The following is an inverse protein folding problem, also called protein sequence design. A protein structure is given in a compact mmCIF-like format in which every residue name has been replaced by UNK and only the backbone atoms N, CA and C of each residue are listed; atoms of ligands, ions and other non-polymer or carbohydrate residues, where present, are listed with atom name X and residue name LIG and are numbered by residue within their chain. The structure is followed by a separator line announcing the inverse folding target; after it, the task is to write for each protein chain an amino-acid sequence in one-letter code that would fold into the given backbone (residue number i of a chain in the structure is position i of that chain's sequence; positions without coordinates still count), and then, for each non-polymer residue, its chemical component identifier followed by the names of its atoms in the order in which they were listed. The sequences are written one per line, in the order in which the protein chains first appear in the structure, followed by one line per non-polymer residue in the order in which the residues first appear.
data_IF_558946162752
#
_entry.id   IF_558946162752
#
_cell.length_a   1.000
_cell.length_b   1.000
_cell.length_c   1.000
_cell.angle_alpha   90.00
_cell.angle_beta   90.00
_cell.angle_gamma   90.00
#
_symmetry.space_group_name_H-M   'P 1'
#
loop_
_entity.id
_entity.type
_entity.pdbx_description
1 polymer ?
#
# COMPACT_ATOMS: atom_id res chain seq x y z
N UNK A 1 0.34 -5.07 25.01
CA UNK A 1 -1.49 -5.16 24.79
C UNK A 1 -1.47 -6.17 23.39
N UNK A 2 -2.17 -6.94 23.50
CA UNK A 2 -2.50 -8.36 22.58
C UNK A 2 -2.36 -7.74 21.42
N UNK A 3 -1.71 -8.48 20.00
CA UNK A 3 -1.29 -8.31 19.15
C UNK A 3 -2.19 -9.14 17.90
N UNK A 4 -2.92 -8.76 17.30
CA UNK A 4 -3.66 -9.51 16.29
C UNK A 4 -2.08 -10.30 15.49
N UNK A 5 -2.38 -11.58 15.56
CA UNK A 5 -1.00 -12.73 14.69
C UNK A 5 -1.44 -12.10 13.13
N UNK A 6 -2.37 -12.09 12.80
CA UNK A 6 -2.64 -11.70 11.03
C UNK A 6 -2.33 -10.49 10.45
N UNK A 7 -2.38 -9.07 11.34
CA UNK A 7 -2.05 -8.11 10.88
C UNK A 7 -0.77 -7.12 11.24
N UNK A 8 -0.70 -8.07 12.94
CA UNK A 8 0.26 -7.27 13.42
C UNK A 8 -0.43 -5.59 14.71
N UNK A 9 -1.65 -5.96 14.58
CA UNK A 9 -2.42 -3.93 15.00
C UNK A 9 -2.53 -4.53 16.21
N UNK A 10 -2.40 -3.78 17.07
CA UNK A 10 -2.07 -3.68 18.65
C UNK A 10 -3.90 -3.04 19.11
N UNK A 11 -4.18 -4.55 20.15
CA UNK A 11 -5.79 -4.33 20.19
C UNK A 11 -5.68 -3.54 21.56
N UNK A 12 -6.64 -2.69 21.98
CA UNK A 12 -6.83 -1.78 22.60
C UNK A 12 -7.57 -2.48 23.62
N UNK A 13 -7.21 -2.29 24.94
CA UNK A 13 -7.01 -3.43 25.90
C UNK A 13 -8.53 -3.46 26.65
N UNK A 14 -9.27 -3.10 26.12
CA UNK A 14 -10.46 -2.56 26.42
C UNK A 14 -11.57 -3.30 25.31
N UNK A 15 -11.06 -3.65 23.62
CA UNK A 15 -11.75 -4.92 22.90
C UNK A 15 -11.34 -6.05 23.10
N UNK A 16 -12.31 -6.91 23.44
CA UNK A 16 -12.41 -8.18 23.67
C UNK A 16 -12.71 -9.18 22.54
N UNK A 17 -12.87 -8.83 21.74
CA UNK A 17 -13.42 -10.08 20.45
C UNK A 17 -13.43 -8.97 19.22
N UNK A 18 -13.18 -9.73 18.02
CA UNK A 18 -13.32 -11.07 18.24
C UNK A 18 -11.66 -11.46 18.81
N UNK A 19 -12.07 -13.06 19.05
CA UNK A 19 -11.08 -13.96 19.38
C UNK A 19 -10.85 -15.82 19.27
N UNK A 20 -10.25 -16.23 19.24
CA UNK A 20 -10.12 -17.81 18.95
C UNK A 20 -9.16 -18.40 19.68
N UNK A 21 -9.45 -19.66 19.86
CA UNK A 21 -7.80 -20.47 20.71
C UNK A 21 -7.16 -21.64 19.48
N UNK A 22 -6.33 -21.19 19.42
CA UNK A 22 -5.46 -22.57 18.81
C UNK A 22 -3.63 -22.75 19.23
N UNK A 23 -3.78 -24.08 19.20
CA UNK A 23 -3.24 -24.98 19.73
C UNK A 23 -2.53 -24.95 21.76
N UNK A 24 -4.08 -24.46 22.20
CA UNK A 24 -4.16 -24.06 23.77
C UNK A 24 -3.76 -22.46 23.86
N UNK A 25 -3.43 -21.67 23.20
CA UNK A 25 -2.88 -20.58 23.09
C UNK A 25 -4.41 -19.50 23.01
N UNK A 26 -4.47 -18.38 23.52
CA UNK A 26 -6.10 -17.91 22.92
C UNK A 26 -5.33 -16.68 21.54
N UNK A 27 -5.91 -16.12 20.76
CA UNK A 27 -5.09 -15.27 19.85
C UNK A 27 -6.35 -14.29 19.92
N UNK A 28 -6.31 -12.47 19.48
CA UNK A 28 -7.03 -11.73 19.57
C UNK A 28 -7.07 -10.79 18.43
N UNK A 29 -8.03 -10.40 17.86
CA UNK A 29 -7.87 -9.73 16.16
C UNK A 29 -8.53 -8.62 16.52
N UNK A 30 -7.97 -7.50 15.50
CA UNK A 30 -8.82 -6.28 15.21
C UNK A 30 -9.99 -6.12 14.68
N UNK A 31 -10.46 -7.25 13.68
CA UNK A 31 -11.67 -7.46 12.95
C UNK A 31 -12.06 -8.77 12.71
N UNK A 32 -12.88 -9.17 12.68
CA UNK A 32 -13.80 -10.28 11.51
C UNK A 32 -12.95 -11.39 10.73
N UNK A 33 -12.49 -10.41 9.69
CA UNK A 33 -11.84 -10.45 8.69
C UNK A 33 -10.51 -11.14 9.08
N UNK A 34 -9.58 -10.71 10.06
CA UNK A 34 -9.14 -11.24 10.87
C UNK A 34 -8.72 -12.53 11.38
N UNK A 35 -10.14 -12.67 12.28
CA UNK A 35 -10.29 -14.35 12.56
C UNK A 35 -10.17 -15.00 11.62
N UNK A 36 -10.93 -14.70 10.17
CA UNK A 36 -11.31 -15.48 9.57
C UNK A 36 -10.12 -16.00 8.69
N UNK A 37 -9.39 -15.38 8.50
CA UNK A 37 -8.14 -15.54 7.56
C UNK A 37 -6.81 -16.14 8.88
N UNK A 38 -7.48 -16.45 10.02
CA UNK A 38 -6.37 -16.80 10.89
C UNK A 38 -7.29 -18.24 10.88
N UNK A 39 -7.88 -18.20 11.35
CA UNK A 39 -9.32 -19.78 10.86
C UNK A 39 -8.70 -20.91 9.81
N UNK A 40 -8.82 -20.07 8.65
CA UNK A 40 -8.44 -20.26 7.40
C UNK A 40 -6.97 -21.11 7.26
N UNK A 41 -5.96 -20.26 8.01
CA UNK A 41 -4.58 -21.01 7.43
C UNK A 41 -4.20 -20.78 9.02
N UNK A 42 -4.40 -21.29 10.15
CA UNK A 42 -3.82 -20.81 11.78
C UNK A 42 -2.06 -21.20 11.73
N UNK A 43 -1.37 -21.95 11.20
CA UNK A 43 -0.19 -22.68 11.08
C UNK A 43 0.55 -21.52 10.50
N UNK A 44 0.31 -20.75 9.49
CA UNK A 44 0.65 -19.86 8.65
C UNK A 44 1.30 -18.54 9.38
N UNK A 45 0.66 -18.21 10.66
CA UNK A 45 0.41 -16.70 11.60
C UNK A 45 1.46 -17.25 12.82
N UNK A 46 1.44 -18.77 13.26
CA UNK A 46 2.04 -19.29 14.56
C UNK A 46 3.08 -19.47 14.00
N UNK A 47 3.35 -20.12 13.02
CA UNK A 47 5.10 -20.55 12.76
C UNK A 47 6.18 -19.80 12.04
N UNK A 48 5.70 -18.62 11.33
CA UNK A 48 6.68 -17.69 11.25
C UNK A 48 5.93 -16.19 11.72
N UNK A 49 6.56 -15.74 12.21
CA UNK A 49 6.31 -14.64 13.15
C UNK A 49 5.90 -13.65 11.26
N UNK A 50 5.25 -12.79 11.79
CA UNK A 50 5.53 -11.63 10.58
C UNK A 50 6.41 -10.88 9.98
N UNK A 51 6.70 -10.54 9.26
CA UNK A 51 8.59 -10.16 8.71
C UNK A 51 8.53 -8.76 9.33
N UNK A 52 7.20 -8.14 9.61
CA UNK A 52 7.58 -6.63 10.43
C UNK A 52 6.82 -6.62 11.89
N UNK A 53 7.04 -7.96 12.43
CA UNK A 53 7.07 -8.32 14.60
C UNK A 53 8.53 -8.66 14.66
N UNK A 54 9.69 -7.78 13.60
CA UNK A 54 10.73 -7.42 13.77
C UNK A 54 10.81 -6.28 14.53
N UNK A 55 10.72 -6.33 16.13
CA UNK A 55 11.20 -4.99 17.01
C UNK A 55 12.33 -4.06 15.95
N UNK A 56 11.54 -3.32 15.66
CA UNK A 56 12.84 -1.80 15.26
C UNK A 56 13.12 -0.98 16.54
N UNK A 57 13.55 -1.12 17.76
CA UNK A 57 13.84 0.02 18.24
C UNK A 57 12.40 0.64 19.23
N UNK A 58 11.91 -0.33 19.77
CA UNK A 58 10.59 -0.24 20.69
C UNK A 58 9.34 0.21 19.96
N UNK A 59 9.49 0.40 18.70
CA UNK A 59 7.74 0.75 18.11
C UNK A 59 7.43 -0.72 17.05
N UNK A 60 6.09 -0.56 17.54
CA UNK A 60 5.39 -1.79 16.24
C UNK A 60 4.48 -0.96 15.40
N UNK A 61 5.07 -0.83 14.56
CA UNK A 61 4.07 0.11 13.30
C UNK A 61 3.47 -0.70 13.10
N UNK A 62 1.74 -0.31 12.99
CA UNK A 62 0.72 -0.56 12.06
C UNK A 62 0.55 -0.54 10.62
N UNK A 63 1.24 -1.77 10.38
CA UNK A 63 1.51 -1.72 8.56
C UNK A 63 0.28 -2.68 8.74
N UNK A 64 -0.65 -2.24 6.95
CA UNK A 64 -1.63 -3.05 6.57
C UNK A 64 -1.34 -4.56 6.67
N UNK A 65 -1.81 -5.42 7.24
CA UNK A 65 -1.64 -7.01 7.17
C UNK A 65 -1.17 -7.22 6.00
N UNK A 66 -0.48 -8.28 6.00
CA UNK A 66 0.00 -9.02 4.93
C UNK A 66 -0.90 -10.15 4.68
N UNK A 67 -1.58 -10.26 3.22
CA UNK A 67 -2.71 -10.79 2.95
C UNK A 67 -3.89 -10.47 2.50
N UNK A 68 -4.08 -9.10 2.90
CA UNK A 68 -5.35 -8.16 2.66
C UNK A 68 -4.51 -7.19 1.58
N UNK A 69 -3.39 -6.71 1.57
CA UNK A 69 -2.74 -6.01 0.99
C UNK A 69 -2.09 -6.57 -0.48
N UNK A 70 -3.00 -7.21 -1.94
CA UNK A 70 -1.97 -7.84 -2.75
C UNK A 70 -1.26 -6.92 -3.43
N UNK A 71 0.24 -7.54 -3.73
CA UNK A 71 1.11 -6.97 -4.35
C UNK A 71 2.68 -7.07 -3.73
N UNK A 72 3.48 -6.94 -4.84
CA UNK A 72 4.65 -6.71 -4.72
C UNK A 72 5.42 -5.54 -4.82
N UNK A 73 6.52 -5.71 -3.57
CA UNK A 73 7.35 -4.20 -3.18
C UNK A 73 8.97 -4.61 -4.03
N UNK A 74 9.70 -3.43 -4.68
CA UNK A 74 11.07 -4.12 -4.59
C UNK A 74 11.75 -2.64 -4.54
N UNK A 75 12.56 -3.02 -4.11
CA UNK A 75 13.94 -2.25 -3.45
C UNK A 75 15.28 -2.22 -4.45
N UNK A 76 15.70 -0.94 -4.70
CA UNK A 76 16.76 -0.34 -5.76
C UNK A 76 17.28 0.49 -4.77
N UNK A 77 18.07 -0.06 -3.71
CA UNK A 77 18.92 1.18 -3.06
C UNK A 77 19.93 0.59 -2.74
N UNK A 78 21.23 1.25 -3.24
CA UNK A 78 22.48 0.66 -2.88
C UNK A 78 23.23 0.85 -1.39
N UNK A 79 23.03 2.16 -0.66
CA UNK A 79 22.83 1.57 0.85
C UNK A 79 21.58 2.27 1.45
N UNK A 80 21.10 1.65 2.46
CA UNK A 80 19.90 1.69 3.10
C UNK A 80 20.39 2.98 4.30
N UNK A 81 21.74 2.95 4.51
CA UNK A 81 21.87 4.43 5.20
C UNK A 81 22.18 5.61 4.80
N UNK A 82 21.83 5.58 3.70
CA UNK A 82 22.72 6.68 2.91
C UNK A 82 22.05 6.95 1.73
N UNK A 83 20.72 7.48 0.93
CA UNK A 83 20.34 7.40 0.32
C UNK A 83 20.74 8.89 -0.60
N UNK A 84 20.81 7.90 -1.58
CA UNK A 84 21.58 8.78 -2.80
C UNK A 84 20.61 9.43 -4.18
N UNK A 85 20.97 10.18 -5.29
CA UNK A 85 20.19 10.09 -6.52
C UNK A 85 20.65 8.32 -7.55
N UNK A 86 19.67 7.48 -7.81
CA UNK A 86 19.23 6.57 -8.39
C UNK A 86 18.91 5.79 -7.68
N UNK A 87 18.31 6.09 -6.16
CA UNK A 87 18.08 4.95 -5.49
C UNK A 87 16.27 4.88 -5.82
N UNK A 88 15.92 3.72 -5.26
CA UNK A 88 14.48 3.64 -5.73
C UNK A 88 13.82 2.28 -5.58
N UNK A 89 12.10 2.85 -5.09
CA UNK A 89 11.48 1.88 -5.06
C UNK A 89 9.81 1.78 -5.59
N UNK A 90 10.07 0.27 -5.50
CA UNK A 90 8.63 -0.23 -6.58
C UNK A 90 7.48 -1.11 -6.05
N UNK A 91 6.51 -0.60 -6.15
CA UNK A 91 5.40 -1.13 -5.73
C UNK A 91 4.25 -2.05 -6.91
N UNK A 92 3.91 -3.18 -6.88
CA UNK A 92 3.30 -3.94 -8.25
C UNK A 92 1.87 -4.26 -7.72
N UNK A 93 1.24 -3.92 -8.10
CA UNK A 93 -0.56 -4.74 -7.87
C UNK A 93 -1.50 -4.70 -9.38
N UNK A 94 -2.58 -5.67 -9.06
CA UNK A 94 -3.59 -5.64 -9.90
C UNK A 94 -4.95 -4.75 -9.42
N UNK A 95 -5.32 -3.81 -10.20
CA UNK A 95 -6.31 -3.23 -9.29
C UNK A 95 -7.77 -3.85 -9.73
N UNK A 96 -8.34 -3.95 -8.62
CA UNK A 96 -9.85 -5.25 -8.42
C UNK A 96 -11.22 -4.15 -8.86
N UNK A 97 -11.94 -4.80 -8.90
CA UNK A 97 -13.44 -4.13 -8.81
C UNK A 97 -13.63 -3.31 -6.98
N UNK A 98 -13.28 -4.50 -6.42
CA UNK A 98 -13.06 -4.17 -4.58
C UNK A 98 -12.21 -3.11 -4.25
N UNK A 99 -10.81 -2.76 -5.14
CA UNK A 99 -10.12 -1.66 -4.64
C UNK A 99 -11.49 -0.30 -5.03
N UNK A 100 -11.93 -0.59 -6.44
CA UNK A 100 -12.64 0.34 -7.26
C UNK A 100 -13.92 1.13 -5.69
N UNK A 101 -14.25 0.01 -5.45
CA UNK A 101 -15.66 0.41 -4.74
C UNK A 101 -15.06 1.06 -3.16
N UNK A 102 -14.33 0.32 -2.65
CA UNK A 102 -13.51 0.61 -1.33
C UNK A 102 -12.74 2.21 -1.49
N UNK A 103 -12.70 2.81 -2.65
CA UNK A 103 -12.13 4.07 -2.81
C UNK A 103 -13.33 4.99 -3.05
N UNK A 104 -14.15 3.72 -3.83
CA UNK A 104 -15.15 5.24 -3.90
C UNK A 104 -15.83 5.49 -2.47
N UNK A 105 -16.27 4.45 -1.56
CA UNK A 105 -16.61 4.14 -0.04
C UNK A 105 -15.50 5.55 0.61
N UNK A 106 -14.81 5.09 0.51
CA UNK A 106 -13.22 6.13 1.35
C UNK A 106 -13.60 7.60 0.96
N UNK A 107 -13.71 7.83 -0.51
CA UNK A 107 -13.26 9.53 -0.67
C UNK A 107 -14.38 9.87 -0.85
N UNK A 108 -15.85 9.16 -1.17
CA UNK A 108 -16.99 9.94 -1.34
C UNK A 108 -16.92 9.86 -2.93
N UNK A 109 -16.15 9.77 -3.90
CA UNK A 109 -16.18 9.67 -5.35
C UNK A 109 -16.82 8.85 -5.49
N UNK A 110 -18.18 9.27 -6.41
CA UNK A 110 -19.59 7.88 -6.51
C UNK A 110 -19.68 8.16 -7.64
N UNK A 111 -18.73 9.13 -8.49
CA UNK A 111 -19.02 9.23 -10.07
C UNK A 111 -19.65 7.92 -10.53
N UNK A 112 -20.41 7.63 -11.47
CA UNK A 112 -21.24 6.38 -12.11
C UNK A 112 -20.11 5.86 -12.85
N UNK A 113 -19.39 6.36 -13.64
CA UNK A 113 -18.29 5.99 -14.68
C UNK A 113 -17.53 5.09 -13.62
N UNK A 114 -17.33 4.80 -12.47
CA UNK A 114 -16.18 3.98 -12.00
C UNK A 114 -16.90 2.79 -11.22
N UNK A 115 -18.24 3.20 -11.32
CA UNK A 115 -19.49 1.97 -10.60
C UNK A 115 -20.20 1.71 -11.36
N UNK A 116 -21.01 2.15 -12.33
CA UNK A 116 -22.25 1.77 -13.35
C UNK A 116 -21.79 1.32 -14.47
N UNK A 117 -21.63 -0.36 -14.88
CA UNK A 117 -21.57 -0.35 -16.31
C UNK A 117 -22.68 0.00 -17.27
N UNK A 118 -23.87 -0.25 -17.24
CA UNK A 118 -24.75 0.65 -18.23
C UNK A 118 -24.67 2.18 -18.55
N UNK A 119 -24.19 2.67 -17.32
CA UNK A 119 -23.72 4.17 -17.79
C UNK A 119 -22.54 4.66 -18.54
N UNK A 120 -21.21 3.86 -17.58
CA UNK A 120 -20.35 3.54 -18.33
C UNK A 120 -20.04 3.29 -19.99
N UNK A 121 -20.72 2.49 -20.39
CA UNK A 121 -21.36 2.29 -21.61
C UNK A 121 -21.70 2.78 -22.91
N UNK A 122 -22.39 4.41 -22.06
CA UNK A 122 -22.77 5.27 -22.62
C UNK A 122 -21.65 6.51 -23.41
N UNK A 123 -20.87 6.25 -22.04
CA UNK A 123 -19.53 6.92 -22.44
C UNK A 123 -18.82 6.35 -23.47
N UNK A 124 -17.67 7.64 -23.82
CA UNK A 124 -16.63 7.56 -24.45
C UNK A 124 -15.58 6.07 -24.44
N UNK A 125 -15.55 6.18 -23.26
CA UNK A 125 -15.02 4.55 -22.97
C UNK A 125 -15.16 3.20 -22.99
N UNK A 126 -16.55 3.24 -23.01
CA UNK A 126 -17.34 1.98 -23.21
C UNK A 126 -17.85 0.92 -22.34
N UNK A 127 -16.97 1.74 -21.03
CA UNK A 127 -16.88 0.05 -20.03
C UNK A 127 -16.55 1.64 -18.73
N UNK A 128 -16.10 0.52 -17.41
CA UNK A 128 -15.80 1.33 -16.68
C UNK A 128 -14.32 0.88 -16.26
N UNK A 129 -13.80 2.34 -15.97
CA UNK A 129 -12.62 2.42 -15.67
C UNK A 129 -12.15 2.98 -13.90
N UNK A 130 -10.62 2.53 -13.91
CA UNK A 130 -10.30 2.83 -12.36
C UNK A 130 -10.32 4.69 -12.30
N UNK A 131 -10.70 5.17 -11.04
CA UNK A 131 -10.16 6.32 -10.66
C UNK A 131 -9.10 6.34 -10.47
N UNK A 132 -8.46 7.87 -11.34
CA UNK A 132 -7.01 7.91 -11.33
C UNK A 132 -6.17 8.17 -10.05
N UNK A 133 -7.02 9.02 -9.13
CA UNK A 133 -6.61 9.36 -7.79
C UNK A 133 -6.40 7.97 -6.62
N UNK A 134 -7.23 6.67 -7.44
CA UNK A 134 -6.79 6.09 -6.87
C UNK A 134 -5.31 5.39 -7.13
N UNK A 135 -4.88 5.16 -8.20
CA UNK A 135 -3.46 5.26 -8.57
C UNK A 135 -2.84 5.63 -7.66
N UNK A 136 -2.79 6.89 -7.52
CA UNK A 136 -1.60 7.62 -6.36
C UNK A 136 -1.59 7.11 -5.04
N UNK A 137 -2.35 5.99 -4.61
CA UNK A 137 -1.92 5.37 -3.70
C UNK A 137 -1.32 4.13 -3.99
N UNK A 138 -0.76 3.92 -5.10
CA UNK A 138 0.58 2.57 -5.35
C UNK A 138 1.70 3.52 -5.01
N UNK A 139 2.14 5.52 -5.41
CA UNK A 139 3.21 5.77 -5.37
C UNK A 139 3.35 5.62 -3.92
N UNK A 140 2.35 6.04 -2.87
CA UNK A 140 2.02 6.47 -1.54
C UNK A 140 2.62 4.95 -0.88
N UNK A 141 2.13 3.61 -1.43
CA UNK A 141 2.62 2.25 -1.48
C UNK A 141 4.04 2.50 -1.47
N UNK A 142 4.78 2.53 -2.39
CA UNK A 142 6.68 2.44 -3.14
C UNK A 142 6.72 3.42 -2.26
N UNK A 143 6.60 4.31 -1.76
CA UNK A 143 7.22 5.49 -1.13
C UNK A 143 7.49 4.63 0.41
N UNK A 144 6.37 4.30 0.89
CA UNK A 144 6.72 3.56 2.20
C UNK A 144 7.51 2.19 2.81
N UNK A 145 8.50 2.46 1.43
CA UNK A 145 9.64 0.92 1.27
C UNK A 145 10.87 1.73 1.42
N UNK A 146 10.61 3.21 1.46
CA UNK A 146 12.08 3.96 1.46
C UNK A 146 12.28 2.92 3.37
N UNK A 147 14.05 2.98 3.42
CA UNK A 147 14.28 3.00 4.80
C UNK A 147 14.05 3.99 5.50
N UNK A 148 13.73 4.20 6.90
CA UNK A 148 13.20 5.06 7.61
C UNK A 148 11.87 6.00 7.64
N UNK A 149 11.48 6.93 8.50
CA UNK A 149 10.10 7.56 8.42
C UNK A 149 10.32 8.62 6.47
N UNK A 150 9.78 7.98 5.90
CA UNK A 150 8.86 8.39 5.06
C UNK A 150 7.92 9.38 4.94
N UNK A 151 8.27 10.62 5.33
CA UNK A 151 7.13 12.02 4.99
C UNK A 151 6.74 12.35 3.65
N UNK A 152 5.81 12.19 3.18
CA UNK A 152 5.21 12.45 0.99
C UNK A 152 4.83 14.13 1.32
N UNK A 153 5.48 15.03 1.00
CA UNK A 153 5.59 16.58 1.48
C UNK A 153 4.62 16.59 0.22
N UNK A 154 5.26 16.42 -1.42
CA UNK A 154 4.29 16.95 -2.35
C UNK A 154 4.12 16.03 -3.53
N UNK A 155 3.24 16.14 -4.11
CA UNK A 155 3.04 15.40 -5.35
C UNK A 155 2.39 15.89 -6.83
N UNK A 156 3.01 15.72 -7.39
CA UNK A 156 2.08 16.51 -8.92
C UNK A 156 2.52 15.08 -9.74
N UNK A 157 0.97 14.61 -10.58
CA UNK A 157 0.37 14.14 -11.44
C UNK A 157 -0.18 14.07 -12.72
N UNK A 158 0.24 13.11 -13.68
CA UNK A 158 -0.11 13.76 -14.90
C UNK A 158 -1.03 12.45 -15.08
N UNK A 159 -2.28 12.29 -15.54
CA UNK A 159 -2.85 10.82 -16.37
C UNK A 159 -2.73 10.78 -17.76
N UNK A 160 -2.02 9.66 -18.34
CA UNK A 160 -1.93 10.09 -19.65
C UNK A 160 -3.19 8.81 -20.09
N UNK A 161 -3.40 7.38 -19.85
CA UNK A 161 -4.32 6.67 -19.90
C UNK A 161 -5.18 6.49 -19.33
N UNK A 162 -6.61 5.84 -19.28
CA UNK A 162 -7.65 5.18 -18.98
C UNK A 162 -6.89 3.93 -18.40
N UNK A 163 -7.04 3.31 -17.00
CA UNK A 163 -7.13 2.10 -16.34
C UNK A 163 -8.24 1.13 -16.44
N UNK A 164 -8.09 -0.36 -17.50
CA UNK A 164 -8.92 -1.06 -17.06
C UNK A 164 -9.22 -1.99 -15.73
N UNK A 165 -10.29 -2.14 -14.95
CA UNK A 165 -10.58 -2.42 -13.56
C UNK A 165 -9.95 -3.97 -14.17
N UNK A 166 -8.92 -4.91 -13.49
CA UNK A 166 -8.37 -6.18 -13.45
C UNK A 166 -6.95 -5.71 -13.65
N UNK A 167 -6.25 -4.54 -14.47
CA UNK A 167 -5.11 -4.12 -14.79
C UNK A 167 -3.70 -4.40 -13.35
N UNK A 168 -3.01 -5.06 -13.71
CA UNK A 168 -1.40 -5.15 -13.21
C UNK A 168 -0.70 -3.83 -13.44
N UNK A 169 -0.62 -3.24 -12.69
CA UNK A 169 0.24 -1.56 -12.63
C UNK A 169 1.28 -1.98 -11.62
N UNK A 170 2.62 -1.14 -11.85
CA UNK A 170 3.38 -0.84 -10.93
C UNK A 170 3.64 0.61 -10.80
N UNK A 171 4.29 0.92 -9.93
CA UNK A 171 4.53 2.46 -9.43
C UNK A 171 6.25 2.21 -9.08
N UNK A 172 6.67 3.28 -9.93
CA UNK A 172 8.05 3.23 -9.86
C UNK A 172 7.99 4.97 -9.03
N UNK A 173 8.87 5.20 -7.78
CA UNK A 173 9.83 6.00 -7.30
C UNK A 173 10.69 6.27 -7.38
N UNK A 174 11.96 6.91 -8.32
CA UNK A 174 13.06 6.83 -8.12
C UNK A 174 13.88 8.22 -7.81
N UNK A 175 14.65 8.52 -7.17
CA UNK A 175 15.51 9.81 -6.59
C UNK A 175 16.30 10.51 -7.93
N UNK A 176 16.11 11.67 -7.73
CA UNK A 176 16.61 12.18 -9.12
C UNK A 176 17.05 13.72 -8.99
N UNK A 177 17.04 14.20 -7.29
CA UNK A 177 17.79 15.29 -6.76
C UNK A 177 17.97 15.03 -5.26
N UNK A 178 19.30 15.15 -4.49
CA UNK A 178 18.76 15.36 -3.22
C UNK A 178 19.04 17.15 -2.76
N UNK A 179 17.84 16.76 -1.91
CA UNK A 179 17.55 18.60 -1.55
C UNK A 179 17.77 18.84 -0.33
N UNK A 180 18.08 19.82 0.31
CA UNK A 180 18.30 20.28 1.86
C UNK A 180 17.35 19.77 3.10
N UNK A 181 17.70 19.50 4.06
CA UNK A 181 17.24 19.02 5.09
C UNK A 181 16.41 17.46 4.84
N UNK A 182 17.03 16.82 4.59
CA UNK A 182 16.86 15.23 4.53
C UNK A 182 15.61 14.99 3.58
N UNK A 183 15.59 15.63 2.27
CA UNK A 183 14.90 16.01 1.20
C UNK A 183 15.01 15.72 0.11
N UNK A 184 14.35 14.74 -0.68
CA UNK A 184 14.68 13.83 -2.02
C UNK A 184 13.08 14.38 -3.09
N UNK A 185 14.11 14.93 -3.98
CA UNK A 185 13.26 14.91 -5.47
C UNK A 185 12.98 13.42 -6.09
N UNK A 186 11.86 13.33 -6.53
CA UNK A 186 11.51 11.94 -6.86
C UNK A 186 10.77 11.97 -8.04
N UNK A 187 11.08 11.21 -9.29
CA UNK A 187 10.31 10.95 -10.31
C UNK A 187 9.27 9.61 -10.05
N UNK A 188 8.56 9.82 -10.21
CA UNK A 188 7.25 8.87 -10.23
C UNK A 188 6.45 8.80 -11.12
N UNK A 189 6.36 7.54 -11.74
CA UNK A 189 5.60 6.58 -12.79
C UNK A 189 4.96 5.49 -12.39
N UNK A 190 3.76 5.30 -13.10
CA UNK A 190 2.91 4.19 -12.97
C UNK A 190 2.82 3.04 -14.55
N UNK A 191 3.52 2.03 -14.35
CA UNK A 191 3.05 1.59 -15.87
C UNK A 191 2.31 -0.04 -15.41
N UNK A 192 2.00 -0.39 -16.78
CA UNK A 192 1.49 -1.52 -17.13
C UNK A 192 2.56 -2.71 -17.50
N UNK A 193 2.26 -4.11 -17.38
CA UNK A 193 2.66 -5.34 -17.65
C UNK A 193 3.51 -4.82 -18.67
N UNK A 194 2.78 -3.97 -20.00
CA UNK A 194 3.25 -3.87 -21.33
C UNK A 194 4.33 -2.67 -21.22
N UNK A 195 4.63 -2.15 -20.40
CA UNK A 195 5.07 -0.26 -20.05
C UNK A 195 4.94 0.19 -21.11
N UNK A 196 3.10 0.42 -20.86
CA UNK A 196 2.99 1.86 -20.89
C UNK A 196 2.15 2.82 -19.89
N UNK A 197 3.02 4.11 -19.90
CA UNK A 197 2.71 5.22 -19.33
C UNK A 197 1.44 5.11 -18.42
N UNK A 198 1.21 4.66 -17.63
CA UNK A 198 -0.75 5.08 -17.67
C UNK A 198 -0.28 6.42 -16.22
N UNK A 199 0.38 7.28 -15.51
CA UNK A 199 0.74 8.19 -15.01
C UNK A 199 2.08 8.46 -14.88
N UNK A 200 2.21 9.64 -15.25
CA UNK A 200 3.34 10.05 -14.59
C UNK A 200 3.53 11.31 -13.73
N UNK A 201 4.56 11.53 -12.72
CA UNK A 201 4.61 12.73 -11.92
C UNK A 201 6.09 13.06 -11.31
N UNK A 202 6.19 13.87 -9.86
CA UNK A 202 7.13 14.08 -9.31
C UNK A 202 6.91 14.17 -8.04
N UNK A 203 7.60 14.04 -7.18
CA UNK A 203 6.94 14.08 -5.56
C UNK A 203 8.39 14.54 -4.76
N UNK A 204 8.08 15.28 -4.02
CA UNK A 204 9.11 15.71 -2.55
C UNK A 204 8.43 15.13 -1.50
N UNK A 205 10.09 14.36 -0.76
CA UNK A 205 9.44 13.31 0.23
C UNK A 205 10.75 13.56 1.20
N UNK A 206 11.03 13.80 2.43
CA UNK A 206 11.86 14.20 3.57
C UNK A 206 11.86 12.44 4.08
N UNK A 207 12.43 11.92 4.57
CA UNK A 207 13.43 10.77 4.94
C UNK A 207 14.03 10.80 6.00
N UNK A 208 13.16 10.42 7.35
CA UNK A 208 14.06 11.09 8.86
C UNK A 208 14.64 9.46 9.13
N UNK A 209 15.52 9.47 9.88
CA UNK A 209 15.94 8.04 11.10
C UNK A 209 15.04 7.49 11.63
N UNK A 210 14.30 6.42 11.99
CA UNK A 210 13.79 6.01 12.43
C UNK A 210 13.97 6.34 13.85
N UNK A 211 12.61 6.83 15.27
CA UNK A 211 13.08 7.06 16.29
C UNK A 211 13.71 5.70 16.94
N UNK A 212 14.42 5.76 18.18
CA UNK A 212 14.97 4.83 18.73
C UNK A 212 14.18 4.48 19.98
#
# INVERSE_FOLDING_TARGET
MPVDPVCGMEIPPDAVEPTTEYEGESFYFCSTDCLELFEGAPKKYVETPHPHLVEASGAVLPRLPYGRAKGEFDIDIEDSTSLQEGDGVSFSKVITDDDVRKFAEATSDTNDLHLNDAFAEETRFGHRIVHGTLLSGLISAALACFPGLTIYISQNLGFRRPVDIGESLTARCKIVDELEDERYRLTTRIENDAGEIVLNGTATVLIDPLPE
#
